data_IF_544567033469
#
_entry.id   IF_544567033469
#
_cell.length_a   1.000
_cell.length_b   1.000
_cell.length_c   1.000
_cell.angle_alpha   90.00
_cell.angle_beta   90.00
_cell.angle_gamma   90.00
#
_symmetry.space_group_name_H-M   'P 1'
#
loop_
_entity.id
_entity.type
_entity.pdbx_description
1 polymer ?
#
# COMPACT_ATOMS: atom_id res chain seq x y z
N UNK A 1 0.42 3.33 -15.57
CA UNK A 1 0.43 4.43 -14.48
C UNK A 1 0.25 3.76 -12.71
N UNK A 2 1.43 3.49 -12.32
CA UNK A 2 1.05 2.71 -10.83
C UNK A 2 0.95 4.29 -9.55
N UNK A 3 0.22 3.90 -9.21
CA UNK A 3 0.10 5.20 -8.13
C UNK A 3 -0.68 4.59 -6.68
N UNK A 4 -0.16 5.39 -5.53
CA UNK A 4 0.20 4.55 -3.96
C UNK A 4 -0.39 6.00 -2.73
N UNK A 5 -1.46 5.20 -2.31
CA UNK A 5 -0.84 6.79 -1.09
C UNK A 5 0.41 6.71 -0.92
N UNK A 6 0.65 7.71 0.11
CA UNK A 6 1.80 8.35 0.26
C UNK A 6 2.03 8.02 1.34
N UNK A 7 1.68 7.15 2.69
CA UNK A 7 1.46 6.06 3.06
C UNK A 7 2.67 5.19 2.78
N UNK A 8 2.69 4.96 1.53
CA UNK A 8 3.35 4.06 1.44
C UNK A 8 5.19 3.93 1.37
N UNK A 9 5.57 5.27 1.03
CA UNK A 9 6.71 5.67 1.82
C UNK A 9 7.22 5.57 3.33
N UNK A 10 6.31 5.58 4.38
CA UNK A 10 6.48 5.15 5.63
C UNK A 10 6.45 3.40 5.59
N UNK A 11 6.14 2.51 4.80
CA UNK A 11 6.07 1.40 4.82
C UNK A 11 6.95 0.75 4.16
N UNK A 12 7.67 1.08 3.04
CA UNK A 12 8.81 0.59 2.42
C UNK A 12 9.75 0.82 3.37
N UNK A 13 9.80 2.30 4.26
CA UNK A 13 10.99 2.41 4.98
C UNK A 13 11.20 1.66 6.25
N UNK A 14 9.93 1.47 6.66
CA UNK A 14 9.86 0.49 7.88
C UNK A 14 10.01 -1.06 7.60
N UNK A 15 9.57 -1.43 6.49
CA UNK A 15 10.06 -3.18 6.07
C UNK A 15 11.96 -3.32 5.76
N UNK A 16 12.25 -1.83 5.22
CA UNK A 16 13.87 -1.90 5.05
C UNK A 16 14.58 -1.77 6.26
N UNK A 17 14.10 -0.95 7.16
CA UNK A 17 14.83 -0.72 9.38
C UNK A 17 14.44 -2.23 9.28
N UNK A 18 13.67 -2.88 9.31
CA UNK A 18 13.41 -4.47 9.95
C UNK A 18 14.47 -5.03 9.25
N UNK A 19 14.55 -5.12 8.15
CA UNK A 19 16.03 -6.17 7.36
C UNK A 19 17.34 -5.60 7.21
N UNK A 20 17.29 -4.17 7.75
CA UNK A 20 19.08 -3.41 8.25
C UNK A 20 19.12 -4.20 10.01
N UNK A 21 18.09 -4.14 10.90
CA UNK A 21 18.32 -4.89 12.02
C UNK A 21 18.09 -5.93 12.07
N UNK A 22 17.62 -6.53 10.96
CA UNK A 22 17.80 -8.36 10.95
C UNK A 22 19.60 -8.84 10.48
N UNK A 23 19.94 -8.07 10.01
CA UNK A 23 21.49 -7.94 9.77
C UNK A 23 21.38 -8.60 8.06
N UNK A 24 19.88 -7.99 7.37
CA UNK A 24 19.72 -9.39 6.01
C UNK A 24 20.21 -8.05 5.16
N UNK A 25 20.30 -6.91 5.61
CA UNK A 25 20.92 -5.97 4.20
C UNK A 25 21.68 -4.79 5.25
N UNK A 26 22.09 -3.85 4.54
CA UNK A 26 23.25 -2.78 4.73
C UNK A 26 22.32 -1.49 4.74
N UNK A 27 22.46 -0.74 5.78
CA UNK A 27 22.48 0.73 5.19
C UNK A 27 22.61 1.11 3.51
N UNK A 28 23.29 1.22 2.80
CA UNK A 28 23.49 1.85 1.75
C UNK A 28 21.83 0.57 0.64
N UNK A 29 22.26 -0.61 1.01
CA UNK A 29 20.77 -0.99 0.23
C UNK A 29 19.68 -0.81 1.06
N UNK A 30 19.12 -0.01 1.78
CA UNK A 30 17.89 0.74 2.29
C UNK A 30 17.72 1.35 1.58
N UNK A 31 18.88 2.48 1.43
CA UNK A 31 18.54 3.85 0.61
C UNK A 31 18.10 3.24 -0.78
N UNK A 32 18.72 2.32 -1.44
CA UNK A 32 19.12 2.14 -2.92
C UNK A 32 17.61 1.37 -3.17
N UNK A 33 17.19 0.61 -2.19
CA UNK A 33 15.68 -0.06 -2.00
C UNK A 33 14.76 0.97 -1.53
N UNK A 34 14.72 1.90 -1.03
CA UNK A 34 13.68 2.55 -0.88
C UNK A 34 13.33 3.57 -2.40
N UNK A 35 14.59 4.47 -3.20
CA UNK A 35 14.53 5.20 -3.90
C UNK A 35 14.38 4.16 -5.54
N UNK A 36 14.28 2.64 -5.53
CA UNK A 36 13.86 1.85 -6.47
C UNK A 36 12.38 1.75 -6.24
N UNK A 37 12.07 2.00 -5.01
CA UNK A 37 10.68 1.68 -4.83
C UNK A 37 9.82 2.91 -5.11
N UNK A 38 10.28 3.64 -4.50
CA UNK A 38 9.70 5.09 -5.01
C UNK A 38 9.43 5.23 -6.37
N UNK A 39 10.58 5.08 -6.61
CA UNK A 39 10.81 5.50 -8.54
C UNK A 39 10.05 4.69 -9.84
N UNK A 40 9.21 3.15 -9.12
CA UNK A 40 7.99 2.84 -9.54
C UNK A 40 6.90 3.03 -9.38
N UNK A 41 6.74 4.40 -8.96
CA UNK A 41 5.24 4.59 -8.83
C UNK A 41 5.01 6.49 -8.64
N UNK A 42 3.91 6.66 -10.16
CA UNK A 42 4.26 7.34 -10.74
C UNK A 42 3.53 8.82 -10.68
N UNK A 43 2.89 8.32 -9.10
CA UNK A 43 1.95 9.28 -8.38
C UNK A 43 1.71 9.22 -6.99
N UNK A 44 1.66 10.02 -5.90
CA UNK A 44 1.69 9.79 -4.58
C UNK A 44 0.14 10.36 -4.44
N UNK A 45 -0.58 9.74 -3.65
CA UNK A 45 -1.81 10.38 -3.12
C UNK A 45 -1.95 10.59 -1.81
N UNK A 46 -2.66 11.64 -1.58
CA UNK A 46 -2.19 11.93 0.03
C UNK A 46 -3.71 11.49 0.73
N UNK A 47 -3.05 10.85 2.10
CA UNK A 47 -3.55 10.11 2.69
C UNK A 47 -4.81 10.76 3.41
N UNK A 48 -5.13 12.09 3.51
CA UNK A 48 -6.12 13.06 4.01
C UNK A 48 -7.06 13.24 2.89
N UNK A 49 -7.08 12.99 1.95
CA UNK A 49 -8.35 12.50 0.71
C UNK A 49 -9.35 11.11 0.57
N UNK A 50 -8.05 10.32 1.55
CA UNK A 50 -9.26 9.02 1.65
C UNK A 50 -9.60 8.66 2.88
N UNK A 51 -9.18 9.02 3.81
CA UNK A 51 -9.51 8.56 5.48
C UNK A 51 -10.34 8.31 5.87
N UNK A 52 -11.52 8.84 5.06
CA UNK A 52 -12.86 8.93 5.33
C UNK A 52 -13.75 7.95 5.14
N UNK A 53 -13.28 7.32 3.74
CA UNK A 53 -13.86 6.22 3.08
C UNK A 53 -12.76 5.17 3.70
N UNK A 54 -11.41 5.30 3.50
CA UNK A 54 -10.77 4.00 4.47
C UNK A 54 -11.27 3.56 5.80
N UNK A 55 -11.57 4.51 6.49
CA UNK A 55 -11.92 4.55 7.63
C UNK A 55 -13.25 3.68 7.85
N UNK A 56 -14.59 4.21 6.83
CA UNK A 56 -15.49 3.55 6.95
C UNK A 56 -15.10 1.93 6.30
N UNK A 57 -14.53 1.91 5.30
CA UNK A 57 -14.33 0.58 4.94
C UNK A 57 -13.41 -0.27 5.80
N UNK A 58 -12.79 0.25 6.48
CA UNK A 58 -12.27 -0.46 7.78
C UNK A 58 -12.61 -1.49 8.81
N UNK A 59 -13.67 -0.43 8.99
CA UNK A 59 -15.10 -0.68 10.75
C UNK A 59 -16.21 -1.61 9.65
N UNK A 60 -16.31 -1.60 8.48
CA UNK A 60 -17.34 -2.27 7.42
C UNK A 60 -17.01 -3.36 7.81
N UNK A 61 -15.57 -3.92 7.67
CA UNK A 61 -14.71 -5.03 7.09
C UNK A 61 -13.50 -5.51 8.19
N UNK A 62 -13.88 -4.96 9.14
CA UNK A 62 -13.11 -5.42 10.56
C UNK A 62 -11.15 -5.41 9.48
N UNK A 63 -10.69 -4.74 9.11
CA UNK A 63 -9.62 -4.83 8.64
C UNK A 63 -8.81 -3.40 8.83
N UNK A 64 -7.30 -3.53 8.46
CA UNK A 64 -5.95 -2.33 8.48
C UNK A 64 -7.04 -1.03 7.90
N UNK A 65 -7.02 0.22 8.85
CA UNK A 65 -6.75 1.53 7.80
C UNK A 65 -6.01 1.43 6.59
N UNK A 66 -4.69 0.86 6.92
CA UNK A 66 -3.52 0.87 5.88
C UNK A 66 -4.06 0.10 4.81
N UNK A 67 -4.28 -0.93 4.78
CA UNK A 67 -5.00 -1.93 3.86
C UNK A 67 -5.89 -1.06 3.13
N UNK A 68 -6.87 -0.40 3.82
CA UNK A 68 -8.21 0.54 2.78
C UNK A 68 -7.50 1.58 2.65
N UNK A 69 -6.63 1.83 2.68
CA UNK A 69 -6.11 3.12 1.46
C UNK A 69 -5.72 2.74 0.20
N UNK A 70 -5.30 1.65 0.13
CA UNK A 70 -4.53 1.00 -1.28
C UNK A 70 -6.18 0.60 -1.94
N UNK A 71 -6.80 0.08 -1.20
CA UNK A 71 -8.31 -0.41 -1.77
C UNK A 71 -8.98 0.78 -2.13
N UNK A 72 -9.26 1.60 -1.21
CA UNK A 72 -10.31 3.25 -1.48
C UNK A 72 -9.50 3.88 -2.79
N UNK A 73 -8.19 3.86 -3.01
CA UNK A 73 -7.28 4.44 -4.24
C UNK A 73 -7.86 3.80 -5.38
N UNK A 74 -7.70 2.65 -5.57
CA UNK A 74 -8.01 1.18 -6.44
C UNK A 74 -9.10 1.29 -7.02
N UNK A 75 -10.51 1.46 -6.12
CA UNK A 75 -11.68 1.94 -6.24
C UNK A 75 -12.05 3.09 -6.94
N UNK A 76 -11.22 4.55 -6.32
CA UNK A 76 -11.79 5.83 -6.66
C UNK A 76 -11.33 5.72 -8.45
N UNK A 77 -10.20 4.83 -9.03
CA UNK A 77 -9.91 4.97 -10.19
C UNK A 77 -10.11 3.97 -11.21
N UNK A 78 -11.31 3.09 -10.81
CA UNK A 78 -11.47 1.80 -11.57
C UNK A 78 -10.22 0.92 -11.56
N UNK A 79 -9.24 1.02 -10.75
CA UNK A 79 -7.82 0.28 -10.70
C UNK A 79 -7.62 -1.21 -10.73
N UNK A 80 -6.83 -1.83 -10.84
CA UNK A 80 -6.47 -3.01 -10.50
C UNK A 80 -5.26 -2.86 -9.11
N UNK A 81 -5.69 -3.89 -8.23
CA UNK A 81 -4.76 -3.95 -7.09
C UNK A 81 -3.64 -5.12 -6.91
N UNK A 82 -2.64 -4.29 -6.73
CA UNK A 82 -1.45 -5.14 -6.82
C UNK A 82 -1.08 -5.52 -5.30
N UNK A 83 -1.40 -6.25 -4.67
CA UNK A 83 -0.86 -6.99 -3.23
C UNK A 83 -0.55 -8.06 -3.15
N UNK A 84 0.42 -8.41 -2.14
CA UNK A 84 0.77 -10.31 -1.61
C UNK A 84 -0.27 -10.19 -0.48
N UNK A 85 -1.08 -9.73 0.24
CA UNK A 85 -1.94 -9.53 1.33
C UNK A 85 -2.93 -9.95 0.69
N UNK A 86 -3.33 -11.69 0.95
CA UNK A 86 -3.95 -12.29 0.89
C UNK A 86 -5.79 -11.70 1.51
N UNK A 87 -5.72 -11.55 2.91
CA UNK A 87 -6.89 -10.84 3.39
C UNK A 87 -7.20 -10.03 2.96
N UNK A 88 -6.77 -8.75 2.31
CA UNK A 88 -7.21 -7.49 1.48
C UNK A 88 -7.28 -7.99 0.31
N UNK A 89 -6.34 -8.55 -0.87
CA UNK A 89 -7.24 -9.17 -1.82
C UNK A 89 -8.36 -10.32 -1.81
N UNK A 90 -9.04 -11.00 -0.79
CA UNK A 90 -10.34 -10.99 -0.34
C UNK A 90 -11.38 -10.22 -0.29
N UNK A 91 -10.99 -8.84 0.56
CA UNK A 91 -11.76 -8.14 0.39
C UNK A 91 -12.14 -7.14 -0.64
N UNK A 92 -10.87 -6.65 -1.18
CA UNK A 92 -11.06 -6.18 -2.40
C UNK A 92 -12.23 -7.23 -3.92
N UNK A 93 -11.74 -8.44 -3.90
CA UNK A 93 -12.69 -9.36 -4.88
C UNK A 93 -14.20 -9.48 -4.34
N UNK A 94 -14.79 -9.22 -3.31
CA UNK A 94 -15.73 -8.73 -2.66
C UNK A 94 -16.83 -7.74 -2.78
N UNK A 95 -15.85 -6.89 -2.96
CA UNK A 95 -16.13 -5.45 -3.46
C UNK A 95 -16.36 -5.57 -4.93
N UNK A 96 -15.90 -6.22 -6.27
CA UNK A 96 -15.73 -6.00 -7.40
C UNK A 96 -14.78 -5.48 -7.75
N UNK A 97 -13.54 -5.65 -7.31
CA UNK A 97 -12.15 -4.80 -7.34
C UNK A 97 -11.49 -5.74 -7.52
N UNK A 98 -11.11 -5.19 -9.02
CA UNK A 98 -9.63 -6.12 -9.52
C UNK A 98 -8.47 -6.42 -8.93
N UNK A 99 -8.01 -7.83 -8.38
CA UNK A 99 -6.99 -7.54 -8.05
C UNK A 99 -5.73 -8.45 -8.67
N UNK A 100 -4.39 -8.55 -8.76
CA UNK A 100 -3.33 -8.78 -9.48
C UNK A 100 -2.08 -9.34 -8.10
N UNK A 101 -1.92 -10.62 -8.35
CA UNK A 101 -1.16 -11.11 -7.23
C UNK A 101 0.14 -11.52 -7.86
#
# INVERSE_FOLDING_TARGET
MIIAPDLFVAEITNVLWKYYKAGLITHEDCIQYVEDGLDMVDDFIDARTLWKESLSEGIKNNHSIYDMYYLVLTRRNDGTLITNDTALAEICKKMNIKVCN
#
